data_IF_214403902392
#
_entry.id   IF_214403902392
#
_cell.length_a   1.000
_cell.length_b   1.000
_cell.length_c   1.000
_cell.angle_alpha   90.00
_cell.angle_beta   90.00
_cell.angle_gamma   90.00
#
_symmetry.space_group_name_H-M   'P 1'
#
loop_
_entity.id
_entity.type
_entity.pdbx_description
1 polymer ?
#
# COMPACT_ATOMS: atom_id res chain seq x y z
N UNK A 1 1.74 15.60 -11.64
CA UNK A 1 1.78 14.09 -11.47
C UNK A 1 2.12 13.86 -10.04
N UNK A 2 0.84 12.58 -9.47
CA UNK A 2 0.60 12.44 -8.27
C UNK A 2 2.16 11.46 -7.38
N UNK A 3 3.18 11.02 -8.35
CA UNK A 3 4.05 10.61 -7.57
C UNK A 3 5.38 11.51 -7.72
N UNK A 4 4.87 12.85 -8.29
CA UNK A 4 6.19 14.19 -7.53
C UNK A 4 5.85 14.81 -6.11
N UNK A 5 4.30 14.42 -5.83
CA UNK A 5 3.84 14.74 -4.73
C UNK A 5 4.53 13.76 -3.75
N UNK A 6 3.99 12.73 -4.00
CA UNK A 6 4.85 11.34 -3.30
C UNK A 6 6.43 10.92 -3.31
N UNK A 7 7.26 11.62 -4.09
CA UNK A 7 8.53 11.43 -3.87
C UNK A 7 9.55 11.75 -2.82
N UNK A 8 9.05 12.83 -1.87
CA UNK A 8 9.55 12.92 -0.55
C UNK A 8 9.46 11.78 0.24
N UNK A 9 8.48 10.65 -0.12
CA UNK A 9 7.96 9.71 1.12
C UNK A 9 8.55 8.56 -0.06
N UNK A 10 9.43 8.60 -0.72
CA UNK A 10 9.33 7.37 -1.37
C UNK A 10 10.55 6.81 -0.78
N UNK A 11 10.60 5.55 -0.02
CA UNK A 11 12.06 4.99 0.72
C UNK A 11 11.91 3.65 0.01
N UNK A 12 13.47 3.24 0.21
CA UNK A 12 13.71 1.76 0.01
C UNK A 12 13.48 1.44 -1.89
N UNK A 13 13.73 2.11 -2.57
CA UNK A 13 12.64 2.41 -3.96
C UNK A 13 12.96 0.94 -4.81
N UNK A 14 12.37 0.37 -5.33
CA UNK A 14 12.63 -0.86 -6.08
C UNK A 14 12.63 0.07 -7.80
N UNK A 15 11.37 0.92 -7.91
CA UNK A 15 11.56 1.42 -9.64
C UNK A 15 10.30 2.27 -9.24
N UNK A 16 10.27 3.93 -10.14
CA UNK A 16 9.43 3.91 -10.32
C UNK A 16 9.61 4.50 -12.10
N UNK A 17 8.30 4.53 -12.24
CA UNK A 17 8.37 4.27 -14.21
C UNK A 17 7.03 4.44 -14.38
N UNK A 18 7.30 5.23 -16.26
CA UNK A 18 5.83 5.18 -17.00
C UNK A 18 5.21 3.67 -16.95
N UNK A 19 3.53 3.88 -17.61
CA UNK A 19 3.57 2.83 -18.09
C UNK A 19 3.55 2.82 -19.48
N UNK A 20 3.33 2.12 -20.67
CA UNK A 20 3.39 1.87 -21.91
C UNK A 20 2.24 2.40 -22.46
N UNK A 21 1.21 2.54 -21.78
CA UNK A 21 0.26 3.98 -22.05
C UNK A 21 0.27 5.40 -21.38
N UNK A 22 -0.03 6.23 -22.12
CA UNK A 22 0.40 7.34 -21.62
C UNK A 22 -0.85 7.62 -20.28
N UNK A 23 0.34 8.44 -19.54
CA UNK A 23 -0.28 9.37 -18.22
C UNK A 23 -0.57 8.02 -16.86
N UNK A 24 0.14 6.94 -17.06
CA UNK A 24 0.66 6.13 -16.32
C UNK A 24 1.78 6.04 -15.11
N UNK A 25 2.17 6.07 -14.29
CA UNK A 25 3.10 5.70 -13.54
C UNK A 25 3.30 5.13 -12.12
N UNK A 26 3.82 3.69 -12.22
CA UNK A 26 3.31 3.02 -11.21
C UNK A 26 5.36 3.09 -10.34
N UNK A 27 4.54 2.87 -8.99
CA UNK A 27 5.87 2.90 -7.74
C UNK A 27 5.71 1.42 -7.09
N UNK A 28 7.42 0.73 -6.88
CA UNK A 28 7.22 -0.26 -5.83
C UNK A 28 8.62 0.62 -4.95
N UNK A 29 8.35 -0.10 -3.86
CA UNK A 29 9.36 0.19 -2.91
C UNK A 29 8.59 0.20 -1.66
N UNK A 30 8.84 1.40 -0.56
CA UNK A 30 8.13 1.59 0.60
C UNK A 30 8.06 2.94 0.91
N UNK A 31 6.92 3.29 1.36
CA UNK A 31 6.69 4.83 1.79
C UNK A 31 6.95 5.14 3.10
N UNK A 32 7.35 6.32 3.68
CA UNK A 32 7.00 7.15 4.89
C UNK A 32 6.23 7.15 5.33
N UNK A 33 6.10 6.70 6.76
CA UNK A 33 4.66 7.08 6.72
C UNK A 33 4.67 7.45 8.47
N UNK A 34 5.56 7.46 9.21
CA UNK A 34 6.37 8.13 9.76
C UNK A 34 7.43 8.62 10.09
N UNK A 35 7.74 10.00 9.85
CA UNK A 35 9.45 10.37 9.82
C UNK A 35 10.39 10.27 10.69
N UNK A 36 11.68 10.04 10.77
CA UNK A 36 12.42 10.22 11.67
C UNK A 36 12.38 11.80 12.29
N UNK A 37 13.31 12.06 13.56
CA UNK A 37 12.80 13.14 14.16
C UNK A 37 14.66 13.95 13.47
N UNK A 38 14.42 15.10 13.83
CA UNK A 38 15.23 15.93 13.01
C UNK A 38 16.80 15.53 13.79
N UNK A 39 17.91 15.19 13.87
CA UNK A 39 18.82 14.81 13.96
C UNK A 39 19.83 15.93 14.46
N UNK A 40 19.84 17.10 13.77
CA UNK A 40 20.71 18.52 14.22
C UNK A 40 20.27 19.67 12.99
N UNK A 41 21.11 20.97 13.54
CA UNK A 41 20.59 22.10 12.61
C UNK A 41 20.76 21.84 11.09
N UNK A 42 21.31 21.07 10.57
CA UNK A 42 21.13 20.81 9.53
C UNK A 42 20.11 20.13 8.44
N UNK A 43 18.92 20.15 9.16
CA UNK A 43 17.58 18.81 9.11
C UNK A 43 17.96 17.54 9.02
N UNK A 44 19.33 17.09 8.43
CA UNK A 44 18.89 15.74 8.23
C UNK A 44 18.17 14.96 9.56
N UNK A 45 17.59 13.84 8.92
CA UNK A 45 16.45 13.28 10.04
C UNK A 45 17.25 11.88 10.02
N UNK A 46 16.87 11.06 11.15
CA UNK A 46 16.76 9.76 11.89
C UNK A 46 16.31 9.21 10.61
N UNK A 47 16.61 7.62 10.32
CA UNK A 47 15.59 6.85 9.58
C UNK A 47 14.39 7.25 9.94
N UNK A 48 13.45 6.32 9.53
CA UNK A 48 11.75 6.72 9.54
C UNK A 48 11.34 6.09 10.74
N UNK A 49 9.95 6.39 11.76
CA UNK A 49 9.91 5.41 12.39
C UNK A 49 8.76 4.25 12.10
N UNK A 50 8.25 4.72 11.31
CA UNK A 50 7.14 3.77 10.40
C UNK A 50 7.30 3.95 9.33
N UNK A 51 7.12 2.80 7.98
CA UNK A 51 6.97 2.66 6.97
C UNK A 51 5.86 1.63 6.42
N UNK A 52 5.42 2.23 5.30
CA UNK A 52 4.54 1.11 4.34
C UNK A 52 5.30 0.46 3.58
N UNK A 53 5.50 -0.73 4.27
CA UNK A 53 6.54 -1.60 3.48
C UNK A 53 5.86 -2.30 2.39
N UNK A 54 6.83 -2.37 1.05
CA UNK A 54 6.81 -3.27 0.06
C UNK A 54 5.09 -2.57 -0.42
N UNK A 55 5.69 -0.93 -0.74
CA UNK A 55 4.33 -0.70 -1.18
C UNK A 55 4.74 -0.69 -2.87
N UNK A 56 3.18 -0.57 -3.89
CA UNK A 56 2.88 -1.29 -4.57
C UNK A 56 1.49 0.34 -5.09
N UNK A 57 2.28 1.25 -5.87
CA UNK A 57 1.30 2.42 -6.18
C UNK A 57 1.12 2.38 -7.64
N UNK A 58 0.09 3.06 -7.88
CA UNK A 58 -0.35 3.19 -9.35
C UNK A 58 -1.33 4.63 -9.40
N UNK A 59 -0.31 5.17 -10.13
CA UNK A 59 -1.24 6.74 -10.66
C UNK A 59 -1.85 6.72 -12.27
N UNK A 60 -2.61 7.85 -12.15
CA UNK A 60 -2.68 8.13 -13.96
C UNK A 60 -3.18 9.56 -13.33
N UNK A 61 -2.21 9.87 -14.08
CA UNK A 61 -1.99 11.67 -14.28
C UNK A 61 -1.56 12.09 -12.67
N UNK A 62 -2.52 13.09 -11.81
CA UNK A 62 -2.79 13.67 -10.37
C UNK A 62 -3.81 12.87 -9.68
N UNK A 63 -4.33 11.55 -10.21
CA UNK A 63 -5.37 11.04 -9.58
C UNK A 63 -4.22 9.24 -8.97
N UNK A 64 -4.55 8.68 -7.76
CA UNK A 64 -4.18 7.71 -6.97
C UNK A 64 -5.15 6.48 -7.52
N UNK A 65 -5.00 5.80 -8.40
CA UNK A 65 -5.67 4.42 -8.76
C UNK A 65 -5.40 3.45 -7.78
N UNK A 66 -4.43 2.72 -7.64
CA UNK A 66 -4.43 1.66 -6.85
C UNK A 66 -2.98 2.40 -5.70
N UNK A 67 -3.18 2.27 -4.10
CA UNK A 67 -2.42 1.51 -3.00
C UNK A 67 -2.38 0.46 -2.84
N UNK A 68 -1.11 -0.56 -2.87
CA UNK A 68 -1.37 -1.87 -1.57
C UNK A 68 0.18 -1.58 -1.27
N UNK A 69 0.25 -2.37 0.28
CA UNK A 69 1.23 -2.51 0.84
C UNK A 69 1.50 -2.97 2.48
N UNK A 70 2.97 -3.15 3.06
CA UNK A 70 2.52 -3.74 4.44
C UNK A 70 2.04 -2.85 5.09
N UNK A 71 1.64 -2.53 6.36
CA UNK A 71 1.00 -1.41 7.77
C UNK A 71 1.59 -2.33 8.83
N UNK A 72 2.74 -2.55 9.78
CA UNK A 72 2.94 -3.22 10.39
C UNK A 72 1.63 -2.88 11.63
N UNK A 73 1.81 -2.15 11.75
CA UNK A 73 0.71 -1.41 12.76
C UNK A 73 -0.45 -0.72 11.91
N UNK A 74 -1.55 -1.55 12.57
CA UNK A 74 -3.19 -0.19 12.72
C UNK A 74 -2.84 1.10 13.30
N UNK A 75 -1.80 1.18 14.43
CA UNK A 75 -1.79 2.69 14.89
C UNK A 75 -1.44 3.38 14.28
N UNK A 76 -0.34 3.20 12.76
CA UNK A 76 -0.22 3.97 11.93
C UNK A 76 -0.67 4.35 10.72
N UNK A 77 -2.29 4.23 10.68
CA UNK A 77 -3.22 4.15 9.69
C UNK A 77 -3.31 5.65 9.88
N UNK A 78 -3.84 6.68 11.18
CA UNK A 78 -3.71 7.76 10.63
C UNK A 78 -2.80 8.49 10.37
N UNK A 79 -1.48 8.17 10.40
CA UNK A 79 -0.35 8.98 9.99
C UNK A 79 -0.14 8.72 8.34
N UNK A 80 -0.49 7.33 8.06
CA UNK A 80 -0.90 7.22 6.52
C UNK A 80 -1.90 7.98 6.17
N UNK A 81 -3.11 8.19 6.46
CA UNK A 81 -4.33 9.19 6.03
C UNK A 81 -3.58 10.36 6.47
N UNK A 82 -2.88 11.53 6.86
CA UNK A 82 -2.15 12.50 6.61
C UNK A 82 -1.70 12.38 5.43
N UNK A 83 -0.71 11.71 4.97
CA UNK A 83 0.07 11.65 3.86
C UNK A 83 -0.53 11.35 2.74
N UNK A 84 -1.29 10.35 2.75
CA UNK A 84 -1.84 9.97 1.05
C UNK A 84 -3.21 9.94 1.38
N UNK A 85 -3.91 10.47 2.38
CA UNK A 85 -5.38 10.23 2.67
C UNK A 85 -6.25 11.07 1.74
N UNK A 86 -5.62 12.30 1.28
CA UNK A 86 -6.17 13.11 0.49
C UNK A 86 -6.18 12.82 -1.28
N UNK A 87 -5.56 11.68 -1.20
CA UNK A 87 -6.14 11.00 -2.51
C UNK A 87 -6.67 9.66 -2.80
N UNK A 88 -7.10 9.74 -1.33
CA UNK A 88 -8.21 7.93 -1.29
C UNK A 88 -9.22 8.95 -1.90
N UNK A 89 -9.75 8.17 -2.98
CA UNK A 89 -11.42 8.22 -3.53
C UNK A 89 -12.34 7.55 -4.27
N UNK A 90 -13.51 7.58 -4.63
CA UNK A 90 -14.41 6.60 -4.72
C UNK A 90 -13.65 5.98 -6.06
N UNK A 91 -12.50 6.40 -6.92
CA UNK A 91 -11.75 5.57 -8.23
C UNK A 91 -10.70 4.96 -7.73
N UNK A 92 -10.09 5.23 -6.22
CA UNK A 92 -9.09 4.30 -5.84
C UNK A 92 -9.36 3.21 -5.26
N UNK A 93 -8.61 1.93 -5.40
CA UNK A 93 -8.81 0.97 -4.61
C UNK A 93 -6.96 0.83 -3.84
N UNK A 94 -7.42 0.51 -2.55
CA UNK A 94 -6.52 0.50 -1.56
C UNK A 94 -6.90 -0.81 -0.49
N UNK A 95 -5.33 -1.57 -0.75
CA UNK A 95 -4.92 -2.73 -0.13
C UNK A 95 -4.09 -2.59 0.95
N UNK A 96 -4.54 -3.01 1.93
CA UNK A 96 -3.61 -2.33 3.57
C UNK A 96 -2.95 -4.14 4.13
N UNK A 97 -1.87 -4.75 3.53
CA UNK A 97 -1.63 -6.41 4.17
C UNK A 97 -0.76 -5.78 5.82
N UNK A 98 -2.44 -6.06 6.52
CA UNK A 98 -1.58 -5.24 8.52
C UNK A 98 -1.81 -6.39 9.08
N UNK A 99 -0.56 -6.68 9.62
CA UNK A 99 0.42 -7.53 10.40
C UNK A 99 -0.82 -7.63 12.05
N UNK A 100 -1.12 -6.39 12.86
CA UNK A 100 -1.06 -6.44 14.21
C UNK A 100 -2.49 -6.77 14.34
N UNK A 101 -3.95 -7.36 13.32
CA UNK A 101 -4.76 -7.32 13.29
C UNK A 101 -5.28 -8.31 13.52
N UNK A 102 -6.27 -9.44 14.27
CA UNK A 102 -6.85 -10.59 14.30
C UNK A 102 -7.13 -11.47 13.52
N UNK A 103 -8.24 -10.39 12.31
CA UNK A 103 -8.76 -10.70 11.72
C UNK A 103 -8.86 -9.47 10.41
N UNK A 104 -9.26 -9.86 9.08
CA UNK A 104 -9.07 -9.30 7.66
C UNK A 104 -10.59 -8.33 7.96
N UNK A 105 -10.73 -6.86 7.17
CA UNK A 105 -11.88 -6.43 7.07
C UNK A 105 -11.24 -5.31 6.58
N UNK A 106 -12.98 -4.88 5.68
CA UNK A 106 -13.47 -3.47 4.99
C UNK A 106 -13.49 -2.64 5.56
N UNK A 107 -13.63 -1.55 5.38
CA UNK A 107 -14.19 -0.04 5.04
C UNK A 107 -14.17 1.22 4.54
N UNK A 108 -14.83 1.84 4.56
CA UNK A 108 -15.69 2.78 3.25
C UNK A 108 -15.20 4.24 4.00
N UNK A 109 -13.94 5.06 3.07
CA UNK A 109 -13.74 5.82 3.53
C UNK A 109 -13.00 6.86 2.75
N UNK A 110 -13.55 8.23 2.36
CA UNK A 110 -13.94 9.36 1.62
C UNK A 110 -14.47 8.94 0.40
N UNK A 111 -15.15 7.68 0.46
CA UNK A 111 -16.39 6.80 -0.81
C UNK A 111 -14.81 5.89 -1.42
N UNK A 112 -13.93 5.49 -0.93
CA UNK A 112 -12.50 4.54 -1.62
C UNK A 112 -13.08 3.36 -0.65
N UNK A 113 -12.77 2.15 -1.09
CA UNK A 113 -12.97 0.92 -0.49
C UNK A 113 -11.36 0.20 -0.43
N UNK A 114 -11.43 0.47 1.47
CA UNK A 114 -10.23 0.25 1.65
C UNK A 114 -10.52 -1.26 2.51
N UNK A 115 -9.14 -1.98 2.11
CA UNK A 115 -9.34 -3.58 2.42
C UNK A 115 -8.14 -3.90 3.80
N UNK A 116 -8.23 -4.07 4.72
CA UNK A 116 -7.28 -4.40 5.13
C UNK A 116 -7.26 -5.73 5.72
N UNK A 117 -6.25 -7.02 4.86
CA UNK A 117 -5.87 -7.96 5.28
C UNK A 117 -5.04 -8.16 6.07
N UNK A 118 -5.31 -8.98 7.31
CA UNK A 118 -4.13 -9.69 8.20
C UNK A 118 -2.98 -10.81 7.78
N UNK A 119 -1.91 -9.99 7.52
CA UNK A 119 -0.91 -11.12 6.83
C UNK A 119 0.62 -10.78 7.88
N UNK A 120 0.58 -11.75 8.55
CA UNK A 120 2.06 -11.82 9.11
C UNK A 120 3.06 -12.63 8.46
N UNK A 121 3.39 -13.47 7.47
CA UNK A 121 3.70 -13.78 6.49
C UNK A 121 3.56 -13.68 4.99
N UNK A 122 4.28 -13.53 4.10
CA UNK A 122 4.21 -13.57 2.59
C UNK A 122 5.00 -12.37 1.79
N UNK A 123 4.84 -11.98 0.90
CA UNK A 123 5.15 -10.65 -0.03
C UNK A 123 3.72 -10.02 -0.33
N UNK A 124 3.75 -9.10 0.12
CA UNK A 124 2.12 -8.42 -0.32
C UNK A 124 2.02 -8.37 -1.75
N UNK A 125 2.67 -7.78 -2.38
CA UNK A 125 2.90 -8.45 -4.52
C UNK A 125 2.29 -9.71 -4.38
N UNK A 126 2.37 -10.83 -4.10
CA UNK A 126 1.94 -12.16 -4.56
C UNK A 126 0.63 -12.03 -3.85
N UNK A 127 0.37 -11.92 -2.54
CA UNK A 127 -1.06 -11.94 -2.38
C UNK A 127 -1.51 -11.05 -2.72
N UNK A 128 -1.32 -9.63 -3.21
CA UNK A 128 -1.93 -9.05 -3.85
C UNK A 128 -2.25 -9.54 -5.56
N UNK A 129 -1.31 -10.13 -6.12
CA UNK A 129 -1.99 -11.20 -7.74
C UNK A 129 -2.74 -12.23 -7.02
N UNK A 130 -2.59 -12.67 -5.69
CA UNK A 130 -3.86 -14.08 -5.37
C UNK A 130 -5.02 -13.23 -5.14
N UNK A 131 -5.22 -12.33 -4.91
CA UNK A 131 -6.50 -11.19 -4.34
C UNK A 131 -6.91 -10.90 -5.84
N UNK A 132 -6.21 -10.85 -6.96
CA UNK A 132 -6.66 -10.03 -8.23
C UNK A 132 -7.32 -11.63 -8.94
N UNK A 133 -6.80 -12.91 -8.48
CA UNK A 133 -6.89 -13.80 -9.10
C UNK A 133 -6.42 -14.60 -10.14
N UNK A 134 -5.24 -13.31 -10.20
CA UNK A 134 -4.01 -13.49 -11.33
C UNK A 134 -3.10 -14.73 -11.05
N UNK A 135 -2.57 -15.30 -12.24
CA UNK A 135 -1.39 -16.39 -12.43
C UNK A 135 -0.38 -15.26 -12.92
N UNK A 136 0.79 -16.23 -13.03
CA UNK A 136 2.49 -15.72 -14.08
C UNK A 136 2.09 -15.11 -15.30
N UNK A 137 1.53 -16.08 -16.05
CA UNK A 137 0.95 -16.36 -17.48
C UNK A 137 0.11 -14.54 -18.01
N UNK A 138 -0.62 -14.19 -17.13
CA UNK A 138 -1.00 -12.68 -17.41
C UNK A 138 0.16 -11.68 -17.10
N UNK A 139 1.19 -11.74 -16.59
CA UNK A 139 2.16 -10.68 -16.81
C UNK A 139 3.25 -10.86 -18.06
N UNK A 140 2.65 -12.17 -18.29
CA UNK A 140 3.92 -12.56 -19.69
C UNK A 140 4.51 -11.03 -20.32
N UNK A 141 5.56 -10.88 -21.04
CA UNK A 141 5.92 -9.93 -21.93
C UNK A 141 5.39 -8.23 -21.26
N UNK A 142 5.15 -7.93 -19.78
CA UNK A 142 4.51 -6.35 -19.74
C UNK A 142 5.45 -5.97 -18.80
N UNK A 143 5.94 -4.43 -18.82
CA UNK A 143 6.83 -4.01 -18.25
C UNK A 143 6.08 -3.57 -16.61
N UNK A 144 6.85 -2.73 -15.74
CA UNK A 144 6.91 -3.42 -14.07
C UNK A 144 5.09 -2.98 -14.20
N UNK A 145 5.66 -1.07 -14.63
CA UNK A 145 4.42 -0.54 -14.36
C UNK A 145 3.04 -1.05 -14.80
N UNK A 146 3.12 -2.00 -16.35
CA UNK A 146 1.90 -2.13 -16.42
C UNK A 146 1.24 -3.62 -16.06
N UNK A 147 2.26 -4.46 -15.06
CA UNK A 147 1.58 -5.09 -14.80
C UNK A 147 1.14 -5.13 -13.41
N UNK A 148 1.67 -3.28 -12.34
CA UNK A 148 0.38 -2.99 -12.13
C UNK A 148 -1.08 -2.69 -12.65
N UNK A 149 -1.42 -2.04 -13.74
CA UNK A 149 -1.97 -1.54 -14.03
C UNK A 149 -3.24 -2.99 -14.51
N UNK A 150 -2.42 -4.28 -14.67
CA UNK A 150 -3.30 -5.38 -14.47
C UNK A 150 -3.65 -5.81 -13.70
N UNK A 151 -3.08 -5.89 -12.65
CA UNK A 151 -3.46 -6.09 -11.85
C UNK A 151 -4.24 -4.84 -10.88
N UNK A 152 -4.76 -3.93 -10.53
CA UNK A 152 -5.60 -2.79 -10.64
C UNK A 152 -6.95 -3.42 -11.50
N UNK A 153 -7.12 -3.25 -12.79
CA UNK A 153 -7.68 -3.72 -13.90
C UNK A 153 -8.47 -4.78 -13.00
N UNK A 154 -8.20 -5.57 -12.61
CA UNK A 154 -8.62 -7.00 -12.16
C UNK A 154 -8.90 -7.06 -10.54
N UNK A 155 -8.91 -6.06 -10.12
CA UNK A 155 -9.22 -5.92 -8.89
C UNK A 155 -10.41 -4.36 -9.32
N UNK A 156 -10.96 -4.23 -10.01
CA UNK A 156 -11.96 -3.39 -9.94
C UNK A 156 -13.17 -3.68 -10.20
N UNK A 157 -14.15 -3.30 -8.64
CA UNK A 157 -15.49 -4.15 -8.80
C UNK A 157 -15.34 -5.11 -7.67
N UNK A 158 -14.04 -5.96 -7.16
CA UNK A 158 -13.82 -6.37 -6.99
C UNK A 158 -14.81 -6.37 -5.78
N UNK A 159 -15.88 -7.87 -4.79
CA UNK A 159 -16.39 -7.71 -3.39
C UNK A 159 -15.39 -8.51 -2.88
N UNK A 160 -14.88 -8.33 -1.63
CA UNK A 160 -14.21 -8.74 -0.46
C UNK A 160 -15.29 -9.36 0.70
N UNK A 161 -15.04 -10.53 0.41
CA UNK A 161 -15.90 -11.23 1.60
C UNK A 161 -15.46 -11.11 3.04
N UNK A 162 -15.08 -9.87 3.30
CA UNK A 162 -14.54 -9.69 4.76
C UNK A 162 -15.88 -8.78 5.87
N UNK A 163 -16.01 -8.88 6.92
CA UNK A 163 -16.79 -8.21 7.36
C UNK A 163 -16.44 -6.65 6.99
N UNK A 164 -17.36 -5.76 7.33
CA UNK A 164 -17.63 -4.42 7.34
C UNK A 164 -16.80 -3.82 8.98
N UNK A 165 -15.91 -2.95 8.91
CA UNK A 165 -15.86 -2.55 10.06
C UNK A 165 -15.23 -1.11 9.83
N UNK A 166 -15.00 -0.14 10.95
CA UNK A 166 -14.81 0.97 10.95
C UNK A 166 -12.55 1.11 11.50
N UNK A 167 -12.39 1.72 11.03
CA UNK A 167 -11.01 1.61 11.37
C UNK A 167 -10.71 1.77 13.00
N UNK A 168 -11.67 2.41 13.73
CA UNK A 168 -11.28 3.02 15.29
C UNK A 168 -12.09 1.83 15.61
N UNK A 169 -12.81 0.79 15.50
CA UNK A 169 -13.21 -0.64 15.90
C UNK A 169 -12.37 -1.24 16.03
N UNK A 170 -11.65 -1.69 14.84
CA UNK A 170 -10.18 -2.13 14.44
C UNK A 170 -9.61 -1.97 15.33
N UNK A 171 -8.80 -1.00 15.69
CA UNK A 171 -7.92 -0.43 16.87
C UNK A 171 -7.72 -1.09 18.23
N UNK A 172 -9.25 -1.00 18.71
CA UNK A 172 -9.55 -1.76 19.58
C UNK A 172 -9.59 -3.33 19.55
N UNK A 173 -8.94 -4.27 18.60
CA UNK A 173 -9.65 -5.40 18.60
C UNK A 173 -7.18 -5.60 18.00
N UNK A 174 -6.62 -4.75 18.05
CA UNK A 174 -5.33 -4.93 17.51
C UNK A 174 -4.59 -6.33 18.48
N UNK A 175 -3.50 -6.73 18.20
CA UNK A 175 -2.61 -7.36 19.10
C UNK A 175 -1.15 -6.85 19.05
N UNK A 176 0.07 -7.82 19.39
CA UNK A 176 1.23 -7.31 19.50
C UNK A 176 1.78 -8.83 18.25
N UNK A 177 1.24 -9.04 17.19
CA UNK A 177 1.92 -9.71 16.12
C UNK A 177 2.64 -8.96 15.50
N UNK A 178 4.20 -9.33 14.92
CA UNK A 178 5.08 -9.53 14.33
C UNK A 178 5.10 -10.03 13.36
N UNK A 179 5.70 -9.26 11.55
CA UNK A 179 6.28 -9.73 10.47
C UNK A 179 7.19 -11.11 11.07
N UNK A 180 6.67 -12.15 10.40
CA UNK A 180 7.80 -13.74 10.30
C UNK A 180 8.54 -13.23 9.27
N UNK A 181 10.06 -12.96 10.33
CA UNK A 181 10.88 -12.77 9.74
C UNK A 181 12.19 -14.07 9.10
N UNK A 182 11.45 -14.79 8.43
CA UNK A 182 12.20 -15.87 7.81
C UNK A 182 13.74 -15.12 7.08
N UNK A 183 14.71 -15.24 7.98
CA UNK A 183 16.43 -14.58 7.79
C UNK A 183 16.56 -15.63 6.71
N UNK A 184 17.46 -15.48 6.29
CA UNK A 184 18.50 -16.23 5.59
C UNK A 184 19.07 -17.45 6.75
N UNK A 185 19.29 -18.36 7.04
CA UNK A 185 19.74 -18.93 7.83
C UNK A 185 21.14 -19.31 6.94
#
# INVERSE_FOLDING_TARGET
>A
MLLDRYAPYFFNSNFREAGSDAGWEGYRGELIVIEGEVADDQGRRKPPVALFKQATVLAQGDELKLISGSLEELQHWPHFMEKFGVDLTPATIAVMFTVNIPKSFVSTINGCTVVFISLTEGLCWNELIDLAALEKGDFKGQGPTDKIVTVFNALKGNKYKYPEMSVEEALKTTNNAKREVHGAV
#
